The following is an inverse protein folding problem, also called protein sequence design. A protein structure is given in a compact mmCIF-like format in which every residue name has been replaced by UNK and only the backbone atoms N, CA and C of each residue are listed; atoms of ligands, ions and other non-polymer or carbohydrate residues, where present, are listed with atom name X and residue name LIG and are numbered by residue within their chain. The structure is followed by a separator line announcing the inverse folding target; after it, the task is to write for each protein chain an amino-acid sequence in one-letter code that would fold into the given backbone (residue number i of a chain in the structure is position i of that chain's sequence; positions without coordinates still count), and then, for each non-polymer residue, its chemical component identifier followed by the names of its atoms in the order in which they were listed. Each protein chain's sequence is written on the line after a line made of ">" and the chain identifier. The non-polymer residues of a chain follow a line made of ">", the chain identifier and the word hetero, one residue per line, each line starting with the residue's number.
data_IF_025004487031
#
_entry.id   IF_025004487031
#
_cell.length_a   1.000
_cell.length_b   1.000
_cell.length_c   1.000
_cell.angle_alpha   90.00
_cell.angle_beta   90.00
_cell.angle_gamma   90.00
#
_symmetry.space_group_name_H-M   'P 1'
#
loop_
_entity.id
_entity.type
_entity.pdbx_description
1 polymer ?
#
# COMPACT_ATOMS: atom_id res chain seq x y z
N UNK A 1 -12.54 6.26 -47.31
CA UNK A 1 -11.91 5.13 -46.81
C UNK A 1 -10.54 5.74 -46.32
N UNK A 2 -9.39 6.27 -46.88
CA UNK A 2 -8.36 6.68 -45.90
C UNK A 2 -8.31 7.11 -44.63
N UNK A 3 -8.91 8.36 -45.11
CA UNK A 3 -9.48 8.93 -43.75
C UNK A 3 -10.11 8.35 -42.23
N UNK A 4 -11.11 7.56 -42.31
CA UNK A 4 -11.67 6.81 -42.18
C UNK A 4 -10.96 5.71 -41.24
N UNK A 5 -9.89 5.18 -41.91
CA UNK A 5 -8.74 4.51 -41.28
C UNK A 5 -7.61 4.94 -40.45
N UNK A 6 -7.06 6.00 -41.00
CA UNK A 6 -6.28 7.13 -40.26
C UNK A 6 -7.05 7.63 -38.84
N UNK A 7 -9.06 7.98 -38.88
CA UNK A 7 -9.23 8.85 -38.09
C UNK A 7 -9.14 7.53 -36.88
N UNK A 8 -9.79 5.66 -37.17
CA UNK A 8 -9.86 4.68 -36.90
C UNK A 8 -8.80 4.34 -35.93
N UNK A 9 -7.44 4.42 -36.43
CA UNK A 9 -6.25 3.97 -36.21
C UNK A 9 -5.99 5.51 -34.64
N UNK A 10 -6.27 6.55 -35.12
CA UNK A 10 -6.06 7.31 -34.06
C UNK A 10 -6.80 7.51 -33.01
N UNK A 11 -7.81 6.79 -32.79
CA UNK A 11 -8.83 6.67 -31.96
C UNK A 11 -8.32 5.27 -31.11
N UNK A 12 -8.06 4.40 -31.92
CA UNK A 12 -7.50 2.74 -30.94
C UNK A 12 -6.34 3.31 -30.31
N UNK A 13 -5.00 4.24 -31.02
CA UNK A 13 -4.20 5.08 -30.35
C UNK A 13 -4.39 5.54 -29.04
N UNK A 14 -5.51 6.45 -29.47
CA UNK A 14 -5.62 7.32 -27.82
C UNK A 14 -6.76 6.38 -26.91
N UNK A 15 -7.32 5.28 -27.63
CA UNK A 15 -7.82 4.37 -26.32
C UNK A 15 -7.06 3.07 -26.39
N UNK A 16 -5.61 2.92 -26.44
CA UNK A 16 -4.75 1.94 -26.94
C UNK A 16 -4.03 1.40 -24.82
N UNK A 17 -4.85 -0.08 -25.62
CA UNK A 17 -4.31 -0.88 -24.56
C UNK A 17 -3.35 -0.76 -23.66
N UNK A 18 -2.26 0.08 -24.41
CA UNK A 18 -0.89 0.34 -23.71
C UNK A 18 -1.11 0.92 -22.49
N UNK A 19 -1.90 2.28 -22.52
CA UNK A 19 -2.18 3.16 -21.44
C UNK A 19 -2.58 2.68 -20.48
N UNK A 20 -3.85 1.84 -20.39
CA UNK A 20 -4.51 1.15 -19.75
C UNK A 20 -3.42 0.22 -18.55
N UNK A 21 -2.49 -0.49 -19.66
CA UNK A 21 -1.37 -1.44 -19.42
C UNK A 21 -0.14 -0.64 -18.38
N UNK A 22 -0.48 0.32 -18.55
CA UNK A 22 0.80 1.25 -17.74
C UNK A 22 0.45 1.68 -16.54
N UNK A 23 -0.64 1.87 -16.28
CA UNK A 23 -1.31 2.02 -15.04
C UNK A 23 -1.48 1.30 -14.08
N UNK A 24 -2.01 -0.23 -14.92
CA UNK A 24 -2.22 -1.43 -14.12
C UNK A 24 -0.84 -1.97 -13.77
N UNK A 25 0.66 -1.66 -14.29
CA UNK A 25 1.52 -1.81 -13.90
C UNK A 25 2.19 -1.12 -12.86
N UNK A 26 2.08 0.16 -13.11
CA UNK A 26 2.51 1.34 -11.75
C UNK A 26 1.49 1.09 -10.57
N UNK A 27 0.28 0.70 -10.90
CA UNK A 27 -0.51 0.07 -9.17
C UNK A 27 0.49 -0.90 -8.84
N UNK A 28 0.61 -1.84 -9.38
CA UNK A 28 0.91 -3.24 -9.39
C UNK A 28 2.38 -2.73 -8.47
N UNK A 29 3.07 -2.52 -9.20
CA UNK A 29 4.75 -2.03 -8.72
C UNK A 29 4.48 -1.12 -7.54
N UNK A 30 3.62 -0.19 -7.50
CA UNK A 30 3.58 0.71 -5.70
C UNK A 30 2.92 0.24 -4.97
N UNK A 31 2.34 -0.78 -5.28
CA UNK A 31 1.13 -1.19 -4.15
C UNK A 31 2.13 -2.50 -3.58
N UNK A 32 3.25 -3.16 -4.32
CA UNK A 32 3.31 -4.35 -4.07
C UNK A 32 4.92 -4.03 -3.04
N UNK A 33 5.61 -2.85 -4.17
CA UNK A 33 6.52 -2.12 -2.75
C UNK A 33 6.16 -1.37 -1.75
N UNK A 34 5.18 -0.97 -1.48
CA UNK A 34 4.21 -0.49 -0.12
C UNK A 34 4.69 -1.47 0.54
N UNK A 35 3.93 -2.78 0.07
CA UNK A 35 3.27 -4.18 0.95
C UNK A 35 4.40 -4.46 1.55
N UNK A 36 5.80 -4.86 0.82
CA UNK A 36 6.69 -5.48 0.58
C UNK A 36 7.70 -4.80 1.61
N UNK A 37 8.02 -3.29 1.46
CA UNK A 37 9.43 -2.77 2.20
C UNK A 37 8.65 -2.16 2.95
N UNK A 38 7.37 -1.45 3.13
CA UNK A 38 6.68 -1.01 4.38
C UNK A 38 5.97 -2.16 5.29
N UNK A 39 5.03 -2.97 4.73
CA UNK A 39 4.42 -3.59 5.40
C UNK A 39 4.66 -5.43 5.96
N UNK A 40 6.43 -5.56 5.32
CA UNK A 40 6.99 -6.39 5.54
C UNK A 40 6.10 -7.61 5.11
N UNK A 41 5.13 -7.55 4.53
CA UNK A 41 4.83 -8.65 3.68
C UNK A 41 5.57 -9.85 2.39
N UNK A 42 4.91 -10.99 2.11
CA UNK A 42 5.15 -11.30 1.05
C UNK A 42 4.30 -11.44 0.00
N UNK A 43 4.96 -11.50 -1.29
CA UNK A 43 3.69 -11.23 -2.62
C UNK A 43 2.43 -11.86 -2.71
N UNK A 44 2.98 -12.70 -2.43
CA UNK A 44 1.70 -14.04 -2.26
C UNK A 44 0.70 -13.64 -1.40
N UNK A 45 0.98 -12.77 -0.09
CA UNK A 45 0.23 -12.31 1.27
C UNK A 45 -0.32 -11.14 0.05
N UNK A 46 0.01 -10.54 -0.52
CA UNK A 46 -0.26 -9.64 -1.04
C UNK A 46 -1.21 -9.62 -2.24
N UNK A 47 -1.14 -10.68 -3.03
CA UNK A 47 -2.18 -11.25 -4.14
C UNK A 47 -2.99 -11.54 -3.52
N UNK A 48 -3.29 -12.68 -2.23
CA UNK A 48 -4.31 -13.53 -1.67
C UNK A 48 -5.49 -12.35 -1.14
N UNK A 49 -4.47 -11.00 -0.56
CA UNK A 49 -5.60 -10.30 0.43
C UNK A 49 -5.41 -8.65 -0.25
N UNK A 50 -5.02 -8.44 -0.90
CA UNK A 50 -5.16 -6.96 -1.70
C UNK A 50 -5.37 -7.28 -3.20
N UNK A 51 -4.31 -7.58 -4.06
CA UNK A 51 -4.56 -7.87 -5.05
C UNK A 51 -5.50 -8.69 -5.97
N UNK A 52 -5.66 -9.85 -5.17
CA UNK A 52 -6.75 -10.72 -5.30
C UNK A 52 -8.08 -10.52 -5.71
N UNK A 53 -9.09 -9.36 -4.68
CA UNK A 53 -9.77 -8.57 -5.22
C UNK A 53 -9.98 -8.14 -6.56
N UNK A 54 -8.73 -7.80 -6.95
CA UNK A 54 -8.90 -6.74 -8.20
C UNK A 54 -8.32 -7.40 -9.68
N UNK A 55 -9.09 -8.49 -10.17
CA UNK A 55 -9.15 -9.46 -10.83
C UNK A 55 -8.11 -8.87 -12.27
N UNK A 56 -8.39 -7.37 -12.63
CA UNK A 56 -7.16 -6.90 -13.38
C UNK A 56 -6.05 -7.09 -13.21
N UNK A 57 -5.28 -7.35 -12.08
CA UNK A 57 -3.67 -7.38 -11.40
C UNK A 57 -3.11 -8.82 -11.51
N UNK A 58 -4.03 -9.45 -11.63
CA UNK A 58 -3.58 -11.26 -11.75
C UNK A 58 -2.62 -11.73 -12.03
N UNK A 59 -2.83 -11.03 -13.57
CA UNK A 59 -1.92 -11.32 -15.05
C UNK A 59 -0.85 -10.57 -15.18
N UNK A 60 -0.54 -9.97 -14.09
CA UNK A 60 0.70 -8.75 -13.92
C UNK A 60 1.82 -9.72 -13.08
N UNK A 61 3.08 -9.60 -14.31
CA UNK A 61 4.06 -10.25 -13.73
C UNK A 61 5.15 -9.11 -12.37
N UNK A 62 5.35 -9.65 -11.48
CA UNK A 62 5.85 -8.93 -10.57
C UNK A 62 7.45 -9.46 -10.18
N UNK A 63 8.23 -8.18 -9.82
CA UNK A 63 9.78 -8.85 -9.56
C UNK A 63 9.70 -7.85 -8.28
N UNK A 64 10.75 -8.39 -7.42
CA UNK A 64 11.06 -7.23 -6.20
C UNK A 64 12.26 -8.03 -6.23
N UNK A 65 12.92 -6.82 -6.32
CA UNK A 65 14.46 -6.58 -5.62
C UNK A 65 14.81 -5.53 -4.66
N UNK A 66 15.28 -6.55 -3.58
CA UNK A 66 15.42 -6.35 -2.17
C UNK A 66 16.57 -5.34 -1.86
N UNK A 67 17.71 -5.90 -2.90
CA UNK A 67 19.11 -5.56 -3.03
C UNK A 67 18.84 -3.69 -3.37
N UNK A 68 18.13 -3.63 -4.19
CA UNK A 68 18.36 -2.25 -4.63
C UNK A 68 16.71 -1.58 -4.00
N UNK A 69 16.05 -2.38 -3.23
CA UNK A 69 14.95 -2.06 -2.55
C UNK A 69 13.62 -1.57 -3.85
N UNK A 70 13.24 -2.16 -4.48
CA UNK A 70 12.62 -1.64 -5.69
C UNK A 70 11.64 -3.30 -5.99
N UNK A 71 10.65 -3.11 -6.76
CA UNK A 71 9.44 -3.77 -7.11
C UNK A 71 8.89 -3.00 -8.83
N UNK A 72 9.64 -4.09 -10.19
CA UNK A 72 8.82 -3.66 -11.12
C UNK A 72 7.84 -4.92 -11.40
N UNK A 73 6.86 -4.33 -12.38
CA UNK A 73 5.65 -4.93 -12.55
C UNK A 73 5.54 -4.62 -14.19
N UNK A 74 4.59 -5.66 -14.91
CA UNK A 74 4.37 -5.91 -16.86
C UNK A 74 3.87 -7.00 -16.88
N UNK A 75 3.48 -6.94 -17.83
CA UNK A 75 2.80 -8.03 -18.98
C UNK A 75 4.06 -8.15 -19.82
N UNK A 76 3.81 -9.49 -20.52
CA UNK A 76 4.51 -9.49 -21.98
C UNK A 76 4.62 -9.01 -22.70
N UNK A 77 5.43 -8.24 -23.24
CA UNK A 77 5.32 -7.31 -24.60
C UNK A 77 4.95 -5.79 -24.06
N UNK A 78 4.44 -5.34 -22.62
CA UNK A 78 3.97 -3.79 -22.66
C UNK A 78 5.45 -3.58 -22.17
N UNK A 79 5.16 -1.96 -21.51
CA UNK A 79 6.17 -1.37 -20.74
C UNK A 79 6.07 -1.68 -19.59
N UNK A 80 7.44 -1.74 -18.83
CA UNK A 80 7.96 -2.30 -17.72
C UNK A 80 7.79 -0.52 -16.63
N UNK A 81 6.62 -1.00 -15.51
CA UNK A 81 6.80 0.12 -14.48
C UNK A 81 7.78 -0.16 -13.41
N UNK A 82 8.50 0.88 -12.81
CA UNK A 82 9.17 0.41 -11.54
C UNK A 82 8.78 1.86 -10.32
N UNK A 83 8.74 0.67 -9.39
CA UNK A 83 8.41 2.05 -7.94
C UNK A 83 9.66 1.19 -7.14
N UNK A 84 10.32 2.56 -6.56
CA UNK A 84 11.32 1.87 -5.42
C UNK A 84 10.81 2.36 -3.86
N UNK A 85 11.14 1.77 -3.00
CA UNK A 85 11.33 2.00 -2.06
C UNK A 85 12.33 3.32 -1.46
N UNK A 86 11.76 4.32 -0.33
CA UNK A 86 12.78 4.71 -0.16
C UNK A 86 12.39 5.26 1.69
N UNK A 87 13.23 4.96 2.09
CA UNK A 87 13.71 5.03 4.68
C UNK A 87 12.49 6.16 4.36
N UNK A 88 11.46 6.61 4.96
CA UNK A 88 11.27 7.45 5.55
C UNK A 88 9.85 8.18 4.86
N UNK A 89 10.19 7.36 3.43
CA UNK A 89 8.88 8.57 2.55
C UNK A 89 8.23 7.66 1.82
N UNK A 90 8.65 6.18 2.24
CA UNK A 90 7.81 4.88 1.66
C UNK A 90 7.84 4.77 0.63
N UNK A 91 6.86 4.00 -0.15
CA UNK A 91 7.06 3.11 -1.87
C UNK A 91 6.80 4.60 -3.06
N UNK A 92 7.48 4.90 -3.54
CA UNK A 92 7.46 5.93 -5.18
C UNK A 92 7.79 5.35 -6.48
N UNK A 93 6.54 5.28 -7.32
CA UNK A 93 6.72 4.68 -8.51
C UNK A 93 7.24 5.82 -9.35
N UNK A 94 8.31 4.92 -10.09
CA UNK A 94 9.27 6.33 -10.97
C UNK A 94 8.54 6.72 -12.20
N UNK A 95 7.99 7.91 -12.36
CA UNK A 95 7.62 8.53 -13.87
C UNK A 95 8.47 9.12 -14.56
N UNK A 96 8.06 10.62 -14.36
CA UNK A 96 8.87 11.53 -15.11
C UNK A 96 9.85 11.73 -14.45
N UNK A 97 10.20 11.34 -13.63
CA UNK A 97 11.78 11.70 -12.84
C UNK A 97 12.36 10.31 -13.63
N UNK A 98 13.94 10.27 -13.25
CA UNK A 98 14.66 9.15 -13.38
C UNK A 98 15.02 8.62 -12.15
N UNK A 99 15.17 7.29 -11.65
CA UNK A 99 15.34 6.64 -10.42
C UNK A 99 16.60 7.19 -9.87
N UNK A 100 17.75 8.08 -10.31
CA UNK A 100 18.41 8.82 -9.47
C UNK A 100 17.89 10.32 -9.16
N UNK A 101 17.48 10.45 -10.02
CA UNK A 101 16.68 12.03 -9.42
C UNK A 101 16.21 11.93 -8.40
N UNK A 102 14.73 10.90 -8.50
CA UNK A 102 14.02 10.72 -7.17
C UNK A 102 14.77 10.24 -5.95
N UNK A 103 15.73 9.76 -6.01
CA UNK A 103 16.79 9.26 -4.75
C UNK A 103 17.50 10.17 -4.40
N UNK A 104 18.05 11.27 -5.49
CA UNK A 104 18.63 12.26 -4.66
C UNK A 104 18.20 13.75 -4.26
N UNK A 105 16.70 13.09 -4.26
CA UNK A 105 15.86 14.31 -3.86
C UNK A 105 15.56 14.46 -2.21
N UNK A 106 16.04 15.45 -1.54
CA UNK A 106 15.49 15.97 -0.14
C UNK A 106 14.66 16.01 0.29
N UNK A 107 14.36 15.89 1.15
CA UNK A 107 13.02 16.12 2.34
C UNK A 107 13.48 16.92 3.54
N UNK A 108 13.07 17.82 4.09
CA UNK A 108 12.95 18.50 5.03
C UNK A 108 11.68 17.44 5.95
N UNK A 109 12.49 16.65 6.95
CA UNK A 109 10.99 16.10 7.52
C UNK A 109 11.44 16.78 8.71
N UNK A 110 9.82 17.03 9.38
CA UNK A 110 9.79 17.43 10.45
C UNK A 110 10.75 16.88 11.54
N UNK A 111 11.58 17.68 12.61
CA UNK A 111 11.59 17.23 13.82
C UNK A 111 11.18 16.37 14.39
N UNK A 112 11.14 15.28 14.91
CA UNK A 112 10.65 15.34 16.14
C UNK A 112 10.12 15.95 17.67
N UNK A 113 9.22 15.92 17.86
CA UNK A 113 8.96 16.85 19.16
C UNK A 113 9.79 16.95 19.82
N UNK A 114 10.08 18.17 20.50
CA UNK A 114 11.15 18.95 21.92
C UNK A 114 10.74 18.11 23.11
N UNK A 115 9.83 17.66 23.09
CA UNK A 115 9.26 17.48 24.64
C UNK A 115 9.10 15.73 24.33
N UNK A 116 9.22 14.88 24.96
CA UNK A 116 9.16 13.28 25.80
C UNK A 116 8.25 13.50 26.07
N UNK A 117 7.57 12.64 24.62
CA UNK A 117 6.08 12.28 24.30
C UNK A 117 5.45 11.15 25.78
N UNK A 118 6.64 10.59 26.34
CA UNK A 118 6.18 9.38 27.65
C UNK A 118 5.32 10.31 28.88
N UNK A 119 5.83 11.69 29.03
CA UNK A 119 5.15 12.76 30.18
C UNK A 119 3.83 13.05 29.50
N UNK A 120 3.51 12.94 28.61
CA UNK A 120 2.74 13.74 27.51
C UNK A 120 0.93 12.62 27.56
N UNK A 121 -0.02 13.10 28.14
CA UNK A 121 -0.97 12.36 28.75
C UNK A 121 -1.33 11.96 26.29
N UNK A 122 -2.02 10.78 26.35
CA UNK A 122 -2.47 10.84 24.65
C UNK A 122 -3.93 11.74 24.80
N UNK A 123 -4.20 12.44 23.44
CA UNK A 123 -3.86 11.91 22.54
C UNK A 123 -2.66 12.48 21.80
N UNK A 124 -2.07 13.86 22.48
CA UNK A 124 -0.68 14.54 22.24
C UNK A 124 0.67 13.97 22.89
N UNK A 125 0.79 12.47 23.01
CA UNK A 125 1.84 12.11 23.49
C UNK A 125 1.46 10.38 24.19
N UNK A 126 2.65 9.80 24.56
CA UNK A 126 2.59 8.52 24.72
C UNK A 126 2.72 7.99 26.08
N UNK A 127 1.93 8.93 26.93
CA UNK A 127 1.98 8.81 28.32
C UNK A 127 1.26 7.66 28.87
N UNK A 128 1.54 6.75 29.40
CA UNK A 128 0.15 5.61 30.04
C UNK A 128 0.32 6.26 31.57
N UNK A 129 -1.29 7.32 31.45
CA UNK A 129 -1.37 7.71 33.01
C UNK A 129 -2.02 6.43 34.00
N UNK A 130 -2.82 5.24 33.63
CA UNK A 130 -2.77 4.26 34.46
C UNK A 130 -2.79 3.08 33.66
N UNK A 131 -2.24 1.76 34.39
CA UNK A 131 -1.77 0.54 33.78
C UNK A 131 -2.75 -0.08 34.19
N UNK A 132 -3.83 0.27 35.17
CA UNK A 132 -5.27 -0.41 35.51
C UNK A 132 -6.22 -0.56 34.56
N UNK A 133 -6.99 -2.04 34.84
CA UNK A 133 -7.59 -2.38 33.40
C UNK A 133 -9.04 -1.53 34.15
N UNK A 134 -9.60 -1.10 33.58
CA UNK A 134 -11.11 -0.08 33.90
C UNK A 134 -12.02 -1.13 34.13
N UNK A 135 -12.51 -0.66 35.56
CA UNK A 135 -13.13 -1.56 36.06
C UNK A 135 -15.03 -2.10 35.80
N UNK A 136 -15.39 -0.74 35.09
CA UNK A 136 -16.19 -0.99 34.32
C UNK A 136 -16.28 -1.62 32.78
N UNK A 137 -14.85 -2.07 32.09
CA UNK A 137 -14.81 -2.81 31.24
C UNK A 137 -14.78 -4.65 31.69
N UNK A 138 -15.87 -5.07 30.84
CA UNK A 138 -15.44 -6.45 30.60
C UNK A 138 -14.30 -6.70 29.71
N UNK A 139 -13.34 -7.82 30.27
CA UNK A 139 -12.15 -7.76 29.27
C UNK A 139 -12.73 -8.77 28.16
N UNK A 140 -13.06 -9.69 29.01
CA UNK A 140 -13.40 -10.84 28.21
C UNK A 140 -14.23 -10.83 26.66
N UNK A 141 -15.45 -9.58 27.34
CA UNK A 141 -16.08 -9.54 26.23
C UNK A 141 -15.15 -9.02 25.25
N UNK A 142 -14.88 -8.10 25.70
CA UNK A 142 -13.98 -6.69 24.84
C UNK A 142 -12.64 -7.72 23.81
N UNK A 143 -11.88 -8.74 24.16
CA UNK A 143 -10.53 -9.52 23.58
C UNK A 143 -11.77 -10.65 22.75
N UNK A 144 -13.06 -10.91 23.16
CA UNK A 144 -13.77 -11.73 22.31
C UNK A 144 -14.15 -10.90 20.98
N UNK A 145 -14.56 -9.56 21.33
CA UNK A 145 -14.99 -8.76 20.25
C UNK A 145 -13.73 -8.41 19.21
N UNK A 146 -12.81 -8.01 19.94
CA UNK A 146 -11.63 -7.82 18.83
C UNK A 146 -11.47 -9.19 18.22
N UNK A 147 -11.32 -10.08 18.42
CA UNK A 147 -10.99 -11.23 18.29
C UNK A 147 -11.41 -11.44 16.49
N UNK A 148 -13.34 -11.33 17.40
CA UNK A 148 -14.02 -12.09 16.30
C UNK A 148 -14.14 -10.83 15.05
N UNK A 149 -13.03 -9.94 14.59
CA UNK A 149 -13.12 -9.30 13.80
C UNK A 149 -12.20 -9.47 12.86
N UNK A 150 -11.21 -10.31 13.28
CA UNK A 150 -10.17 -11.06 12.41
C UNK A 150 -10.14 -12.60 12.20
N UNK A 151 -11.66 -13.01 12.21
CA UNK A 151 -12.22 -14.21 11.98
C UNK A 151 -12.74 -13.99 10.36
N UNK A 152 -12.76 -14.26 9.49
CA UNK A 152 -13.38 -14.57 7.81
C UNK A 152 -14.48 -15.38 8.60
N UNK A 153 -15.84 -14.96 8.75
CA UNK A 153 -17.12 -15.98 8.50
C UNK A 153 -17.85 -16.06 7.26
N UNK A 154 -17.55 -15.21 6.23
CA UNK A 154 -18.22 -15.17 4.97
C UNK A 154 -17.31 -15.19 4.03
N UNK A 155 -16.80 -16.55 3.68
CA UNK A 155 -15.37 -16.77 2.36
C UNK A 155 -15.80 -15.80 0.96
N UNK A 156 -16.83 -15.44 0.64
CA UNK A 156 -17.28 -14.74 -0.37
C UNK A 156 -17.72 -13.34 0.05
N UNK A 157 -17.82 -13.08 1.56
CA UNK A 157 -17.64 -11.35 1.82
C UNK A 157 -16.78 -11.01 2.63
N UNK A 158 -15.38 -11.54 2.55
CA UNK A 158 -14.23 -11.35 3.65
C UNK A 158 -14.33 -10.22 4.20
N UNK A 159 -13.90 -9.64 5.64
CA UNK A 159 -14.09 -8.26 6.24
C UNK A 159 -12.91 -7.66 5.76
N UNK A 160 -11.57 -8.18 6.21
CA UNK A 160 -10.30 -8.16 5.65
C UNK A 160 -9.50 -7.31 6.88
N UNK A 161 -9.87 -7.20 8.14
CA UNK A 161 -9.52 -6.73 9.09
C UNK A 161 -8.16 -6.53 9.07
N UNK A 162 -7.20 -5.71 9.27
CA UNK A 162 -5.91 -5.30 9.25
C UNK A 162 -5.53 -5.03 10.29
N UNK A 163 -6.44 -3.64 11.16
CA UNK A 163 -6.05 -3.11 12.18
C UNK A 163 -6.91 -2.40 13.18
N UNK A 164 -7.33 -3.04 14.32
CA UNK A 164 -8.16 -2.78 15.35
C UNK A 164 -7.42 -1.26 16.36
N UNK A 165 -8.09 -0.03 16.70
CA UNK A 165 -7.63 1.32 17.59
C UNK A 165 -9.18 0.34 18.53
N UNK A 166 -8.50 0.57 20.07
CA UNK A 166 -9.94 0.62 21.27
C UNK A 166 -8.95 1.99 21.30
N UNK A 167 -10.18 2.91 22.18
CA UNK A 167 -9.98 3.75 22.26
C UNK A 167 -10.97 4.48 24.23
N UNK A 168 -10.45 4.19 24.93
CA UNK A 168 -11.37 4.10 26.02
C UNK A 168 -10.89 5.54 26.83
N UNK A 169 -12.33 6.71 27.65
CA UNK A 169 -12.38 7.47 27.96
C UNK A 169 -10.62 8.78 27.29
N UNK A 170 -10.76 9.10 26.05
CA UNK A 170 -10.35 9.86 25.29
C UNK A 170 -10.39 10.91 25.64
#
# INVERSE_FOLDING_TARGET
>A
MIIIILLLTHLIDHCSPSVVNDIIHGLAAKYTCSDVFIGGRTVEQQRTVDIGSASYLNNVTIIVNRTDSSVIAYTKGSTIRKAIYRPELGATLISDYTERQIRSQRFNLPSPPNIDQDYIPWPMGDKIVDYSYPSNVNRTALENAIDSLFIETNPNLPIRTHAVVVVYDG
#
